data_IF_543806783512
#
_entry.id   IF_543806783512
#
_cell.length_a   1.000
_cell.length_b   1.000
_cell.length_c   1.000
_cell.angle_alpha   90.00
_cell.angle_beta   90.00
_cell.angle_gamma   90.00
#
_symmetry.space_group_name_H-M   'P 1'
#
loop_
_entity.id
_entity.type
_entity.pdbx_description
1 polymer ?
#
# COMPACT_ATOMS: atom_id res chain seq x y z
N UNK A 1 10.03 24.45 26.64
CA UNK A 1 9.16 23.82 25.99
C UNK A 1 8.49 24.37 25.40
N UNK A 2 8.84 24.14 23.80
CA UNK A 2 7.84 24.96 22.96
C UNK A 2 6.62 24.57 22.53
N UNK A 3 5.63 24.77 21.63
CA UNK A 3 4.21 24.96 21.46
C UNK A 3 4.55 23.48 20.29
N UNK A 4 5.66 24.10 19.49
CA UNK A 4 6.02 23.36 18.12
C UNK A 4 6.23 21.78 18.18
N UNK A 5 6.89 21.53 19.41
CA UNK A 5 7.79 20.40 20.08
C UNK A 5 6.71 19.18 20.21
N UNK A 6 5.48 19.61 20.52
CA UNK A 6 4.52 19.05 20.63
C UNK A 6 3.61 18.66 19.52
N UNK A 7 3.07 19.87 18.48
CA UNK A 7 2.48 19.59 17.44
C UNK A 7 3.35 19.20 16.32
N UNK A 8 4.29 19.31 16.57
CA UNK A 8 5.05 18.89 15.38
C UNK A 8 6.24 17.55 15.93
N UNK A 9 5.46 16.28 16.93
CA UNK A 9 6.47 15.50 17.54
C UNK A 9 6.30 14.44 15.91
N UNK A 10 7.58 13.83 16.20
CA UNK A 10 8.33 13.07 14.89
C UNK A 10 7.67 11.70 14.55
N UNK A 11 6.83 11.59 16.36
CA UNK A 11 5.80 10.52 16.29
C UNK A 11 5.15 10.07 15.54
N UNK A 12 4.25 11.41 14.03
CA UNK A 12 3.27 11.05 13.45
C UNK A 12 3.97 10.77 11.96
N UNK A 13 5.53 10.69 11.91
CA UNK A 13 6.15 10.15 10.75
C UNK A 13 6.31 8.26 10.74
N UNK A 14 6.77 7.96 12.44
CA UNK A 14 6.66 6.89 12.23
C UNK A 14 5.22 5.76 12.03
N UNK A 15 4.24 6.67 12.81
CA UNK A 15 3.19 6.11 12.36
C UNK A 15 2.36 5.64 11.15
N UNK A 16 2.73 6.91 9.89
CA UNK A 16 2.29 6.69 8.68
C UNK A 16 3.40 5.50 8.50
N UNK A 17 4.66 5.22 8.40
CA UNK A 17 5.60 4.24 7.79
C UNK A 17 4.95 2.63 8.41
N UNK A 18 4.37 2.70 9.66
CA UNK A 18 3.68 1.21 9.95
C UNK A 18 2.46 1.31 9.03
N UNK A 19 1.80 2.42 8.78
CA UNK A 19 0.52 1.68 8.30
C UNK A 19 1.04 1.30 6.55
N UNK A 20 1.79 2.37 6.20
CA UNK A 20 2.72 1.41 5.00
C UNK A 20 2.87 0.60 4.68
N UNK A 21 3.72 0.06 5.95
CA UNK A 21 4.17 -1.11 5.99
C UNK A 21 3.19 -2.36 5.91
N UNK A 22 2.37 -1.82 6.73
CA UNK A 22 0.79 -2.98 7.01
C UNK A 22 0.31 -3.42 5.57
N UNK A 23 0.19 -2.34 5.11
CA UNK A 23 -0.63 -2.20 3.69
C UNK A 23 -0.01 -2.63 2.89
N UNK A 24 1.09 -3.07 2.76
CA UNK A 24 2.26 -3.45 1.89
C UNK A 24 2.19 -5.14 1.76
N UNK A 25 1.86 -5.80 3.48
CA UNK A 25 1.84 -6.92 3.26
C UNK A 25 0.27 -7.15 2.78
N UNK A 26 -0.65 -6.73 3.28
CA UNK A 26 -1.89 -6.67 2.60
C UNK A 26 -2.64 -7.02 1.34
N UNK A 27 -1.41 -5.62 0.44
CA UNK A 27 -1.48 -6.32 -0.81
C UNK A 27 -0.79 -6.97 -1.59
N UNK A 28 0.61 -7.65 -0.78
CA UNK A 28 1.40 -8.84 -1.51
C UNK A 28 0.02 -10.00 -1.14
N UNK A 29 0.00 -10.07 -0.08
CA UNK A 29 -1.76 -11.16 0.20
C UNK A 29 -2.28 -11.27 -0.66
N UNK A 30 -3.23 -9.63 -1.03
CA UNK A 30 -4.25 -9.90 -2.22
C UNK A 30 -3.83 -10.25 -3.36
N UNK A 31 -2.44 -9.94 -4.36
CA UNK A 31 -1.87 -10.45 -5.14
C UNK A 31 -1.83 -11.87 -5.20
N UNK A 32 -1.19 -12.20 -4.66
CA UNK A 32 -0.76 -13.99 -4.06
C UNK A 32 -1.90 -14.27 -4.19
N UNK A 33 -3.35 -14.17 -3.87
CA UNK A 33 -4.60 -14.80 -3.60
C UNK A 33 -5.21 -14.59 -5.00
N UNK A 34 -4.79 -13.14 -5.55
CA UNK A 34 -5.28 -13.38 -7.20
C UNK A 34 -5.28 -14.26 -7.90
N UNK A 35 -6.21 -14.72 -8.89
CA UNK A 35 -6.19 -16.01 -9.92
C UNK A 35 -5.52 -15.61 -11.13
N UNK A 36 -4.68 -14.47 -11.10
CA UNK A 36 -4.40 -13.57 -12.46
C UNK A 36 -3.11 -14.24 -12.81
N UNK A 37 -2.35 -14.10 -14.08
CA UNK A 37 -1.24 -15.12 -14.30
C UNK A 37 0.11 -14.73 -14.08
N UNK A 38 0.91 -16.02 -13.89
CA UNK A 38 1.85 -15.95 -13.29
C UNK A 38 3.03 -14.57 -13.17
N UNK A 39 2.99 -14.08 -14.42
CA UNK A 39 3.95 -12.66 -14.74
C UNK A 39 3.10 -11.30 -14.36
N UNK A 40 1.93 -11.37 -13.99
CA UNK A 40 1.11 -10.17 -13.62
C UNK A 40 1.22 -10.19 -12.41
N UNK A 41 1.48 -11.42 -11.31
CA UNK A 41 1.75 -11.12 -10.14
C UNK A 41 3.06 -10.81 -9.69
N UNK A 42 4.21 -11.25 -10.20
CA UNK A 42 5.42 -10.78 -10.19
C UNK A 42 5.59 -9.57 -10.72
N UNK A 43 5.31 -9.18 -11.92
CA UNK A 43 5.04 -7.65 -11.81
C UNK A 43 4.41 -7.12 -10.77
N UNK A 44 3.30 -7.48 -10.44
CA UNK A 44 2.48 -6.59 -9.25
C UNK A 44 3.58 -6.82 -7.55
N UNK A 45 3.93 -7.78 -7.24
CA UNK A 45 4.91 -7.73 -6.66
C UNK A 45 6.34 -6.95 -6.26
N UNK A 46 6.68 -7.00 -7.94
CA UNK A 46 8.55 -6.46 -7.89
C UNK A 46 7.80 -5.08 -7.83
N UNK A 47 6.62 -4.51 -8.23
CA UNK A 47 6.60 -3.03 -8.05
C UNK A 47 6.26 -2.34 -6.58
N UNK A 48 5.34 -3.15 -5.98
CA UNK A 48 5.25 -3.12 -4.42
C UNK A 48 6.45 -2.74 -3.44
N UNK A 49 7.27 -4.31 -4.39
CA UNK A 49 8.71 -4.43 -2.98
C UNK A 49 9.70 -3.04 -3.30
N UNK A 50 9.84 -2.65 -4.89
CA UNK A 50 10.84 -1.71 -5.38
C UNK A 50 10.44 -0.55 -4.82
N UNK A 51 9.38 -0.29 -4.43
CA UNK A 51 8.31 1.28 -4.62
C UNK A 51 6.97 0.93 -3.51
N UNK A 52 7.24 1.07 -2.16
CA UNK A 52 6.40 0.72 -0.91
C UNK A 52 5.32 1.81 -1.30
N UNK A 53 5.41 3.16 -1.41
CA UNK A 53 4.70 4.00 -1.29
C UNK A 53 3.48 4.39 -2.64
N UNK A 54 4.74 4.15 -3.95
CA UNK A 54 4.37 4.59 -5.08
C UNK A 54 3.57 2.97 -5.42
N UNK A 55 4.05 1.98 -5.36
CA UNK A 55 3.41 0.49 -5.96
C UNK A 55 1.93 0.35 -4.93
N UNK A 56 2.25 1.22 -3.24
CA UNK A 56 0.60 1.22 -3.04
C UNK A 56 -0.11 2.05 -3.49
N UNK A 57 0.32 3.02 -3.83
CA UNK A 57 -0.82 4.28 -4.48
C UNK A 57 -1.20 3.45 -5.67
N UNK A 58 -0.21 2.91 -6.63
CA UNK A 58 -0.92 2.12 -8.19
C UNK A 58 -1.97 1.05 -7.86
N UNK A 59 -1.59 0.71 -6.98
CA UNK A 59 -2.28 -0.70 -6.24
C UNK A 59 -3.32 -0.10 -5.80
N UNK A 60 -3.80 1.22 -5.20
CA UNK A 60 -4.95 1.33 -4.95
C UNK A 60 -5.98 1.83 -6.20
N UNK A 61 -4.81 2.80 -7.18
CA UNK A 61 -5.61 2.95 -8.05
C UNK A 61 -6.48 1.48 -9.25
N UNK A 62 -5.45 1.17 -9.25
CA UNK A 62 -5.53 -0.20 -10.79
C UNK A 62 -5.44 -1.42 -10.09
N UNK A 63 -5.04 -1.72 -8.99
CA UNK A 63 -5.29 -3.00 -8.20
C UNK A 63 -6.76 -3.18 -7.99
N UNK A 64 -6.68 -2.37 -7.12
CA UNK A 64 -8.35 -2.49 -6.20
C UNK A 64 -9.66 -1.73 -6.93
N UNK A 65 -9.26 -1.02 -8.16
CA UNK A 65 -10.60 0.32 -8.69
C UNK A 65 -11.17 -1.03 -9.23
N UNK A 66 -11.18 -2.14 -9.77
CA UNK A 66 -11.07 -2.89 -10.59
C UNK A 66 -12.29 -3.91 -9.97
N UNK A 67 -12.70 -4.01 -9.06
CA UNK A 67 -13.41 -4.27 -7.67
C UNK A 67 -14.83 -3.35 -7.56
N UNK A 68 -14.51 -2.17 -7.98
CA UNK A 68 -14.96 -1.29 -6.92
C UNK A 68 -16.38 -0.62 -7.87
N UNK A 69 -16.48 -0.95 -8.95
CA UNK A 69 -17.98 -0.80 -9.57
C UNK A 69 -19.14 -1.99 -9.93
N UNK A 70 -20.13 -2.17 -8.88
CA UNK A 70 -21.43 -2.69 -8.34
C UNK A 70 -21.86 -3.68 -7.06
N UNK A 71 -22.50 -2.29 -6.41
CA UNK A 71 -23.25 -2.62 -5.39
C UNK A 71 -23.89 -3.18 -5.95
N UNK A 72 -24.20 -4.47 -6.15
CA UNK A 72 -25.53 -5.53 -6.52
C UNK A 72 -26.56 -5.44 -5.39
#
# INVERSE_FOLDING_TARGET
MTLADTVYSPVWGGILGLIILILDIIAIFEVLQSGRSMLSKLLWILLIFFFPVGGLIIYCCCGRGARGGGVV
#
